data_IF_117764466694
#
_entry.id   IF_117764466694
#
_cell.length_a   1.000
_cell.length_b   1.000
_cell.length_c   1.000
_cell.angle_alpha   90.00
_cell.angle_beta   90.00
_cell.angle_gamma   90.00
#
_symmetry.space_group_name_H-M   'P 1'
#
loop_
_entity.id
_entity.type
_entity.pdbx_description
1 polymer ?
#
# COMPACT_ATOMS: atom_id res chain seq x y z
N UNK A 1 -19.85 23.63 -54.60
CA UNK A 1 -20.40 23.62 -52.64
C UNK A 1 -20.25 22.02 -52.20
N UNK A 2 -21.20 20.87 -53.09
CA UNK A 2 -20.91 19.47 -52.56
C UNK A 2 -19.36 19.44 -51.85
N UNK A 3 -18.41 19.40 -52.62
CA UNK A 3 -17.20 18.90 -52.08
C UNK A 3 -16.60 19.92 -50.47
N UNK A 4 -17.03 21.27 -50.62
CA UNK A 4 -16.74 21.94 -48.86
C UNK A 4 -17.46 21.47 -47.94
N UNK A 5 -18.75 20.56 -48.12
CA UNK A 5 -19.13 19.97 -47.26
C UNK A 5 -18.72 18.34 -46.64
N UNK A 6 -18.22 17.87 -47.52
CA UNK A 6 -17.31 16.15 -47.32
C UNK A 6 -16.30 16.89 -46.28
N UNK A 7 -15.34 17.80 -46.85
CA UNK A 7 -13.89 18.20 -46.07
C UNK A 7 -14.54 18.72 -44.56
N UNK A 8 -15.61 19.78 -44.73
CA UNK A 8 -15.96 20.11 -42.82
C UNK A 8 -16.93 19.03 -42.09
N UNK A 9 -17.79 17.72 -42.45
CA UNK A 9 -18.00 16.67 -42.05
C UNK A 9 -16.97 15.70 -41.74
N UNK A 10 -15.76 15.40 -43.01
CA UNK A 10 -14.33 14.82 -42.07
C UNK A 10 -13.84 15.30 -40.69
N UNK A 11 -13.34 16.74 -41.14
CA UNK A 11 -13.03 17.47 -39.86
C UNK A 11 -13.55 17.21 -38.80
N UNK A 12 -14.93 17.48 -38.73
CA UNK A 12 -16.07 17.20 -37.08
C UNK A 12 -16.19 15.85 -37.24
N UNK A 13 -15.94 14.86 -37.89
CA UNK A 13 -15.70 13.32 -37.19
C UNK A 13 -14.46 13.35 -36.50
N UNK A 14 -13.08 13.66 -37.33
CA UNK A 14 -12.02 13.31 -36.41
C UNK A 14 -12.07 14.00 -35.20
N UNK A 15 -12.23 15.72 -35.24
CA UNK A 15 -12.53 15.88 -34.10
C UNK A 15 -13.17 15.02 -32.97
N UNK A 16 -14.33 15.03 -33.06
CA UNK A 16 -15.30 14.14 -32.03
C UNK A 16 -14.02 13.05 -31.81
N UNK A 17 -14.29 11.91 -32.72
CA UNK A 17 -13.28 11.03 -32.00
C UNK A 17 -11.85 11.01 -31.27
N UNK A 18 -11.27 11.96 -31.71
CA UNK A 18 -10.39 12.53 -30.45
C UNK A 18 -10.83 13.42 -29.22
N UNK A 19 -11.54 14.01 -29.35
CA UNK A 19 -12.59 14.22 -27.96
C UNK A 19 -13.59 13.31 -27.19
N UNK A 20 -14.09 12.17 -27.77
CA UNK A 20 -14.41 11.21 -27.54
C UNK A 20 -13.80 10.18 -26.36
N UNK A 21 -12.41 10.05 -26.80
CA UNK A 21 -11.08 9.58 -26.21
C UNK A 21 -10.84 9.77 -24.86
N UNK A 22 -10.55 11.74 -25.28
CA UNK A 22 -10.51 12.41 -23.67
C UNK A 22 -11.46 12.86 -22.63
N UNK A 23 -13.00 12.15 -23.19
CA UNK A 23 -13.80 12.45 -21.91
C UNK A 23 -13.99 11.80 -21.12
N UNK A 24 -13.30 10.38 -21.51
CA UNK A 24 -13.43 8.74 -20.48
C UNK A 24 -12.15 8.40 -19.81
N UNK A 25 -11.63 9.48 -19.48
CA UNK A 25 -10.36 10.47 -18.93
C UNK A 25 -9.98 8.81 -17.79
N UNK A 26 -9.61 7.63 -18.52
CA UNK A 26 -8.01 7.26 -18.42
C UNK A 26 -8.18 6.56 -19.32
N UNK A 27 -7.68 6.01 -20.34
CA UNK A 27 -7.75 4.93 -21.70
C UNK A 27 -7.49 3.89 -20.78
N UNK A 28 -8.35 3.01 -21.10
CA UNK A 28 -8.83 1.68 -20.12
C UNK A 28 -7.32 0.91 -20.62
N UNK A 29 -6.17 1.32 -21.31
CA UNK A 29 -5.52 0.81 -22.10
C UNK A 29 -4.12 1.51 -22.45
N UNK A 30 -3.69 2.48 -21.47
CA UNK A 30 -2.31 2.97 -22.22
C UNK A 30 -1.53 2.86 -20.76
N UNK A 31 -0.91 1.99 -20.97
CA UNK A 31 0.07 1.05 -20.20
C UNK A 31 1.39 1.58 -20.75
N UNK A 32 1.72 2.41 -21.65
CA UNK A 32 3.12 2.37 -22.38
C UNK A 32 3.64 3.00 -21.69
N UNK A 33 3.61 4.07 -20.98
CA UNK A 33 4.35 4.68 -19.46
C UNK A 33 5.24 3.83 -18.61
N UNK A 34 4.05 2.63 -18.49
CA UNK A 34 4.71 1.37 -16.93
C UNK A 34 5.92 0.61 -18.10
N UNK A 35 5.08 0.50 -19.56
CA UNK A 35 5.81 -0.58 -19.67
C UNK A 35 7.49 -0.26 -20.52
N UNK A 36 7.19 1.36 -20.73
CA UNK A 36 8.38 1.76 -20.81
C UNK A 36 9.33 2.00 -19.70
N UNK A 37 8.66 2.48 -18.34
CA UNK A 37 9.63 1.92 -17.03
C UNK A 37 10.05 0.90 -17.07
N UNK A 38 9.29 -0.04 -16.91
CA UNK A 38 9.69 -2.13 -16.94
C UNK A 38 10.58 -1.94 -17.58
N UNK A 39 11.13 -1.22 -18.93
CA UNK A 39 12.00 -1.87 -19.61
C UNK A 39 12.88 -0.76 -19.91
N UNK A 40 13.28 0.23 -18.82
CA UNK A 40 14.59 1.19 -18.40
C UNK A 40 14.57 0.84 -16.57
N UNK A 41 15.74 1.78 -16.47
CA UNK A 41 15.65 1.65 -15.09
C UNK A 41 14.50 2.16 -14.41
N UNK A 42 14.16 1.37 -13.21
CA UNK A 42 12.95 2.23 -12.00
C UNK A 42 13.80 2.64 -11.37
N UNK A 43 13.31 3.93 -10.93
CA UNK A 43 13.47 4.83 -9.77
C UNK A 43 13.38 3.96 -7.91
N UNK A 44 14.35 3.53 -7.22
CA UNK A 44 13.89 3.00 -6.07
C UNK A 44 11.91 3.35 -5.37
N UNK A 45 11.61 2.55 -4.62
CA UNK A 45 10.76 3.01 -4.04
C UNK A 45 10.88 4.43 -3.13
N UNK A 46 12.05 4.57 -2.13
CA UNK A 46 12.76 5.51 -1.29
C UNK A 46 13.97 5.28 -1.84
N UNK A 47 14.53 6.67 -1.07
CA UNK A 47 15.78 6.70 -0.66
C UNK A 47 16.52 6.12 0.59
N UNK A 48 16.75 5.01 0.48
CA UNK A 48 16.95 4.56 1.98
C UNK A 48 18.28 4.88 2.36
N UNK A 49 18.31 5.91 3.50
CA UNK A 49 19.82 6.23 3.67
C UNK A 49 19.14 6.37 5.14
N UNK A 50 20.03 5.28 6.14
CA UNK A 50 19.83 5.83 7.72
C UNK A 50 20.27 7.37 7.86
N UNK A 51 19.49 7.88 9.13
CA UNK A 51 19.16 8.55 9.71
C UNK A 51 19.18 8.70 11.27
N UNK A 52 19.57 9.81 11.60
CA UNK A 52 19.35 10.06 13.46
C UNK A 52 18.21 9.78 14.03
N UNK A 53 17.16 9.56 12.96
CA UNK A 53 15.77 9.02 13.52
C UNK A 53 15.51 7.76 13.36
N UNK A 54 16.23 6.76 12.60
CA UNK A 54 16.35 5.49 12.41
C UNK A 54 16.14 4.85 13.57
N UNK A 55 15.66 3.76 14.00
CA UNK A 55 15.43 2.96 15.15
C UNK A 55 15.11 1.79 14.67
N UNK A 56 15.98 0.96 14.85
CA UNK A 56 16.07 -0.57 14.75
C UNK A 56 14.84 -1.05 15.72
N UNK A 57 14.06 -2.00 15.33
CA UNK A 57 13.44 -2.72 16.32
C UNK A 57 13.58 -4.20 16.75
N UNK A 58 13.01 -4.81 17.54
CA UNK A 58 13.41 -6.24 17.80
C UNK A 58 13.01 -7.25 16.12
N UNK A 59 13.82 -7.68 15.72
CA UNK A 59 14.12 -8.87 14.92
C UNK A 59 12.82 -9.66 14.90
N UNK A 60 12.00 -9.81 14.50
CA UNK A 60 10.58 -10.82 15.22
C UNK A 60 11.02 -12.21 13.80
N UNK A 61 11.89 -12.82 14.65
CA UNK A 61 12.19 -14.24 13.64
C UNK A 61 11.17 -15.17 14.72
N UNK A 62 9.91 -15.63 14.05
CA UNK A 62 9.38 -16.74 14.91
C UNK A 62 9.46 -18.19 14.20
N UNK A 63 9.73 -19.00 15.10
CA UNK A 63 10.50 -20.18 14.85
C UNK A 63 9.41 -20.54 13.64
N UNK A 64 10.09 -21.30 12.91
CA UNK A 64 9.02 -22.54 11.10
C UNK A 64 8.16 -22.74 11.69
N UNK A 65 7.85 -24.08 13.14
CA UNK A 65 7.06 -24.80 13.26
C UNK A 65 5.87 -24.21 13.89
N UNK A 66 6.15 -22.87 14.59
CA UNK A 66 4.87 -22.53 14.88
C UNK A 66 3.77 -21.89 13.53
N UNK A 67 4.25 -21.49 12.11
CA UNK A 67 3.67 -20.85 11.03
C UNK A 67 3.21 -21.71 9.88
N UNK A 68 3.41 -22.89 10.34
CA UNK A 68 3.20 -24.36 9.07
C UNK A 68 2.43 -25.51 9.33
N UNK A 69 1.62 -24.87 10.51
CA UNK A 69 0.56 -25.96 10.62
C UNK A 69 -0.82 -24.84 10.28
N UNK A 70 -1.20 -25.47 9.37
CA UNK A 70 -2.48 -25.22 8.27
C UNK A 70 -4.04 -25.31 9.16
N UNK A 71 -3.54 -26.23 10.13
CA UNK A 71 -4.90 -26.03 11.29
C UNK A 71 -5.43 -24.93 12.13
N UNK A 72 -4.66 -23.80 11.73
CA UNK A 72 -4.96 -22.38 13.18
C UNK A 72 -6.26 -21.59 12.80
N UNK A 73 -6.54 -21.09 13.82
CA UNK A 73 -7.67 -20.29 13.71
C UNK A 73 -7.62 -18.90 12.94
N UNK A 74 -8.49 -18.34 12.93
CA UNK A 74 -8.16 -17.51 12.01
C UNK A 74 -7.34 -16.09 12.57
N UNK A 75 -7.89 -15.98 13.89
CA UNK A 75 -7.06 -14.79 14.56
C UNK A 75 -6.15 -14.96 15.13
N UNK A 76 -5.56 -16.15 15.58
CA UNK A 76 -4.23 -16.61 15.58
C UNK A 76 -2.86 -16.54 14.03
N UNK A 77 -3.85 -16.90 12.85
CA UNK A 77 -3.00 -16.69 11.62
C UNK A 77 -3.40 -15.60 11.17
N UNK A 78 -3.84 -14.32 11.44
CA UNK A 78 -4.10 -13.02 11.15
C UNK A 78 -2.97 -12.47 11.80
N UNK A 79 -2.86 -12.75 13.41
CA UNK A 79 -1.53 -11.83 13.80
C UNK A 79 -0.46 -12.89 13.69
N UNK A 80 0.03 -13.54 13.46
CA UNK A 80 1.27 -14.08 12.89
C UNK A 80 1.41 -13.74 12.28
N UNK A 81 0.90 -13.49 10.58
CA UNK A 81 1.04 -12.85 9.52
C UNK A 81 0.93 -11.27 9.21
N UNK A 82 0.19 -11.24 10.37
CA UNK A 82 0.85 -9.52 10.80
C UNK A 82 2.32 -9.08 11.44
N UNK A 83 2.40 -9.94 12.65
CA UNK A 83 3.74 -9.86 12.84
C UNK A 83 4.96 -9.76 11.83
N UNK A 84 4.73 -10.88 11.23
CA UNK A 84 5.64 -11.20 10.10
C UNK A 84 5.87 -10.37 9.01
N UNK A 85 4.56 -9.80 8.71
CA UNK A 85 4.70 -8.32 7.68
C UNK A 85 5.36 -7.55 8.19
N UNK A 86 5.26 -6.99 9.82
CA UNK A 86 5.99 -6.10 10.51
C UNK A 86 7.26 -6.56 10.88
N UNK A 87 7.69 -7.42 10.84
CA UNK A 87 9.05 -7.81 10.30
C UNK A 87 10.15 -7.06 9.82
N UNK A 88 9.26 -7.19 8.57
CA UNK A 88 10.70 -6.79 7.18
C UNK A 88 10.81 -4.91 7.64
N UNK A 89 10.21 -4.21 7.62
CA UNK A 89 10.23 -2.93 8.14
C UNK A 89 11.29 -2.58 9.42
N UNK A 90 10.97 -3.41 10.04
CA UNK A 90 11.80 -3.41 11.49
C UNK A 90 13.27 -3.96 11.17
N UNK A 91 13.63 -4.96 10.07
CA UNK A 91 14.79 -5.12 9.71
C UNK A 91 15.27 -4.54 8.94
N UNK A 92 14.54 -3.75 7.74
CA UNK A 92 14.83 -2.67 7.06
C UNK A 92 15.49 -1.54 7.72
N UNK A 93 14.82 -0.88 9.29
CA UNK A 93 15.25 0.16 10.26
C UNK A 93 16.52 -0.11 10.91
N UNK A 94 16.50 -1.32 11.60
CA UNK A 94 17.72 -1.98 12.14
C UNK A 94 18.68 -2.17 11.13
N UNK A 95 19.02 -2.44 9.84
CA UNK A 95 19.71 -2.35 9.12
C UNK A 95 20.25 -0.51 8.50
N UNK A 96 19.59 0.61 8.67
CA UNK A 96 19.60 1.35 8.05
C UNK A 96 20.54 2.31 9.71
N UNK A 97 19.49 2.16 11.02
CA UNK A 97 20.59 2.45 12.00
C UNK A 97 22.11 2.03 12.23
N UNK A 98 22.15 0.63 12.20
CA UNK A 98 23.50 0.44 11.96
C UNK A 98 24.62 0.47 10.79
N UNK A 99 23.96 1.21 9.65
CA UNK A 99 24.33 2.21 9.02
C UNK A 99 24.90 3.63 9.27
N UNK A 100 23.98 4.28 9.88
CA UNK A 100 23.81 5.48 10.75
C UNK A 100 24.95 5.53 11.93
N UNK A 101 25.09 4.94 12.57
CA UNK A 101 25.35 4.96 13.78
C UNK A 101 26.42 4.02 14.36
N UNK A 102 27.58 4.14 14.30
CA UNK A 102 28.90 3.25 13.93
C UNK A 102 29.07 2.11 14.76
N UNK A 103 28.35 2.39 16.61
CA UNK A 103 28.70 1.50 17.65
C UNK A 103 27.38 0.68 17.28
N UNK A 104 26.63 0.70 16.70
CA UNK A 104 25.32 -0.22 16.34
C UNK A 104 25.54 -1.20 14.77
N UNK A 105 26.96 -1.42 14.25
CA UNK A 105 26.67 -1.93 13.22
C UNK A 105 26.62 -3.51 13.73
N UNK A 106 26.66 -4.49 14.56
CA UNK A 106 25.73 -5.17 15.17
C UNK A 106 24.87 -5.70 14.52
N UNK A 107 24.25 -4.63 14.21
CA UNK A 107 22.71 -4.51 13.47
C UNK A 107 22.65 -5.11 11.87
N UNK A 108 23.44 -4.27 11.58
CA UNK A 108 23.77 -4.77 9.88
C UNK A 108 24.05 -6.02 9.98
N UNK A 109 25.26 -6.69 10.63
CA UNK A 109 25.51 -7.92 10.86
C UNK A 109 24.29 -8.85 11.09
N UNK A 110 23.60 -8.92 11.92
CA UNK A 110 22.42 -9.66 12.68
C UNK A 110 21.16 -9.70 10.92
N UNK A 111 21.10 -8.78 10.82
CA UNK A 111 20.11 -8.06 9.25
C UNK A 111 20.69 -9.17 8.42
N UNK A 112 22.24 -9.18 8.16
CA UNK A 112 22.46 -9.91 6.88
C UNK A 112 23.02 -11.47 6.92
N UNK A 113 23.11 -11.95 8.09
CA UNK A 113 23.57 -13.33 8.36
C UNK A 113 22.21 -14.13 9.78
N UNK A 114 21.20 -13.21 10.34
CA UNK A 114 20.43 -13.85 10.79
C UNK A 114 18.84 -13.79 9.74
N UNK A 115 18.37 -12.45 9.59
CA UNK A 115 17.42 -11.90 8.95
C UNK A 115 17.30 -12.21 7.50
N UNK A 116 17.66 -12.10 6.67
CA UNK A 116 18.25 -12.82 5.37
C UNK A 116 18.06 -14.64 5.21
N UNK A 117 18.64 -15.27 5.85
CA UNK A 117 18.51 -16.63 5.94
C UNK A 117 17.47 -17.00 6.54
N UNK A 118 16.61 -16.38 7.57
CA UNK A 118 15.63 -16.74 8.28
C UNK A 118 14.25 -16.59 7.21
N UNK A 119 14.47 -15.46 6.13
CA UNK A 119 13.63 -15.06 5.05
C UNK A 119 13.51 -15.83 4.03
N UNK A 120 15.14 -16.18 3.68
CA UNK A 120 14.98 -17.27 2.32
C UNK A 120 14.39 -18.42 2.84
N UNK A 121 14.81 -19.51 4.02
CA UNK A 121 14.09 -20.51 4.80
C UNK A 121 12.65 -20.00 4.77
N UNK A 122 11.86 -19.27 5.25
CA UNK A 122 10.28 -18.64 5.11
C UNK A 122 9.95 -19.30 3.52
N UNK A 123 10.44 -18.34 2.40
CA UNK A 123 10.34 -18.48 1.07
C UNK A 123 10.68 -19.81 1.58
N UNK A 124 11.78 -20.70 0.88
CA UNK A 124 11.83 -21.93 0.90
C UNK A 124 10.21 -23.06 1.25
N UNK A 125 10.19 -22.63 2.64
CA UNK A 125 8.98 -23.37 3.21
C UNK A 125 7.69 -23.10 2.70
N UNK A 126 7.32 -21.81 1.77
CA UNK A 126 6.11 -21.44 1.21
C UNK A 126 5.10 -21.11 2.54
N UNK A 127 6.16 -19.97 3.49
CA UNK A 127 5.21 -19.59 5.20
C UNK A 127 4.03 -18.77 3.92
N UNK A 128 2.59 -18.80 5.01
CA UNK A 128 1.57 -17.90 4.51
C UNK A 128 0.70 -17.86 3.12
N UNK A 129 0.97 -19.44 2.36
CA UNK A 129 0.54 -19.59 1.00
C UNK A 129 -0.74 -20.83 1.24
N UNK A 130 -1.47 -21.03 2.65
CA UNK A 130 -2.59 -21.39 2.22
C UNK A 130 -3.74 -20.99 1.84
N UNK A 131 -4.90 -21.69 1.49
CA UNK A 131 -5.81 -20.47 0.70
C UNK A 131 -7.25 -20.15 2.19
N UNK A 132 -6.96 -20.91 3.01
CA UNK A 132 -8.09 -20.39 3.81
C UNK A 132 -7.83 -21.01 5.65
N UNK A 133 -8.07 -20.36 6.46
CA UNK A 133 -7.89 -20.94 7.69
C UNK A 133 -9.04 -21.75 8.19
N UNK A 134 -8.43 -22.74 8.85
CA UNK A 134 -9.31 -23.77 9.31
C UNK A 134 -10.84 -23.64 10.35
N UNK A 135 -10.71 -21.73 11.04
CA UNK A 135 -11.48 -21.88 11.74
C UNK A 135 -12.02 -19.92 11.63
N UNK A 136 -12.98 -19.53 11.20
CA UNK A 136 -12.93 -18.18 10.82
C UNK A 136 -12.75 -17.98 9.53
N UNK A 137 -14.02 -17.21 8.80
CA UNK A 137 -13.83 -16.53 7.56
C UNK A 137 -13.42 -15.73 7.07
N UNK A 138 -12.79 -15.35 5.94
CA UNK A 138 -12.52 -14.35 5.23
C UNK A 138 -10.87 -13.74 6.09
N UNK A 139 -10.04 -13.79 5.30
CA UNK A 139 -8.92 -12.80 4.61
C UNK A 139 -7.77 -13.36 5.66
N UNK A 140 -7.39 -14.53 4.51
CA UNK A 140 -6.34 -15.10 4.10
C UNK A 140 -5.21 -14.41 3.43
N UNK A 141 -6.59 -13.94 2.19
CA UNK A 141 -6.44 -12.83 1.11
C UNK A 141 -5.40 -11.14 1.18
N UNK A 142 -6.77 -10.71 3.14
CA UNK A 142 -5.71 -9.75 3.20
C UNK A 142 -4.40 -10.14 4.29
N UNK A 143 -4.14 -10.90 4.65
CA UNK A 143 -3.18 -10.98 5.81
C UNK A 143 -1.93 -11.56 4.42
N UNK A 144 -2.07 -11.88 3.27
CA UNK A 144 -1.28 -12.35 1.88
C UNK A 144 -0.99 -11.05 1.31
N UNK A 145 -2.05 -9.94 1.11
CA UNK A 145 -1.64 -8.56 0.86
C UNK A 145 -0.61 -7.92 1.75
N UNK A 146 -1.05 -7.54 3.24
CA UNK A 146 -0.01 -7.08 3.95
C UNK A 146 1.82 -7.89 3.91
N UNK A 147 1.71 -8.94 3.92
CA UNK A 147 2.90 -9.77 3.24
C UNK A 147 3.33 -8.91 2.02
N UNK A 148 3.18 -9.29 0.95
CA UNK A 148 3.13 -8.80 -0.25
C UNK A 148 3.70 -7.53 -0.45
N UNK A 149 3.01 -5.84 0.28
CA UNK A 149 3.32 -4.83 0.54
C UNK A 149 4.48 -4.52 1.02
N UNK A 150 4.69 -5.28 2.27
CA UNK A 150 6.08 -5.01 3.16
C UNK A 150 7.38 -5.78 2.19
N UNK A 151 6.78 -7.10 1.69
CA UNK A 151 8.01 -7.95 1.02
C UNK A 151 8.32 -7.01 0.05
N UNK A 152 7.55 -6.17 -0.80
CA UNK A 152 7.71 -5.51 -2.30
C UNK A 152 8.78 -4.05 -1.68
N UNK A 153 8.75 -3.89 -0.96
CA UNK A 153 9.60 -2.54 -0.25
C UNK A 153 10.87 -3.25 0.42
N UNK A 154 10.83 -4.70 1.05
CA UNK A 154 12.11 -4.68 1.61
C UNK A 154 12.59 -5.29 0.42
N UNK A 155 11.99 -5.72 -0.75
CA UNK A 155 13.48 -6.30 -1.96
C UNK A 155 13.62 -5.26 -2.82
N UNK A 156 12.72 -3.80 -3.15
CA UNK A 156 13.55 -2.76 -3.24
C UNK A 156 14.32 -2.37 -2.69
N UNK A 157 14.46 -1.96 -1.35
CA UNK A 157 15.73 -2.23 -0.70
C UNK A 157 16.72 -2.94 -0.60
N UNK A 158 16.63 -4.28 -0.82
CA UNK A 158 17.56 -5.21 -1.00
C UNK A 158 18.21 -5.03 -2.59
N UNK A 159 18.00 -4.94 -3.01
CA UNK A 159 17.85 -4.30 -4.83
C UNK A 159 19.03 -3.39 -4.71
N UNK A 160 18.88 -2.11 -3.88
CA UNK A 160 19.25 -0.72 -3.96
C UNK A 160 20.45 -0.81 -3.64
N UNK A 161 20.22 -1.64 -1.98
CA UNK A 161 21.55 -2.06 -1.53
C UNK A 161 22.65 -3.06 -1.68
N UNK A 162 22.19 -3.58 -2.99
CA UNK A 162 22.84 -4.30 -3.65
C UNK A 162 23.22 -5.89 -2.43
N UNK A 163 22.08 -5.97 -1.61
CA UNK A 163 22.49 -7.19 -0.19
C UNK A 163 22.12 -8.68 -0.92
N UNK A 164 21.97 -9.37 -1.75
CA UNK A 164 21.38 -10.36 -2.66
C UNK A 164 22.24 -11.10 -2.46
N UNK A 165 22.61 -12.48 -2.21
CA UNK A 165 23.89 -13.69 -2.44
C UNK A 165 22.78 -14.45 -3.74
N UNK A 166 23.89 -14.88 -4.38
CA UNK A 166 23.24 -15.49 -5.42
C UNK A 166 21.78 -16.53 -5.24
N UNK A 167 21.16 -16.27 -6.02
CA UNK A 167 19.79 -17.01 -5.85
C UNK A 167 18.69 -17.32 -4.61
N UNK A 168 19.09 -16.02 -3.90
CA UNK A 168 18.06 -15.42 -3.14
C UNK A 168 17.20 -14.94 -3.72
N UNK A 169 16.98 -13.89 -4.20
CA UNK A 169 15.80 -13.55 -4.78
C UNK A 169 15.66 -13.85 -5.62
N UNK A 170 15.68 -14.95 -6.11
CA UNK A 170 14.90 -15.74 -7.24
C UNK A 170 13.71 -16.36 -6.36
N UNK A 171 14.54 -17.17 -5.22
CA UNK A 171 13.66 -17.94 -4.14
C UNK A 171 12.32 -16.95 -3.21
N UNK A 172 12.94 -16.01 -3.27
CA UNK A 172 11.61 -14.69 -2.59
C UNK A 172 10.69 -14.51 -3.88
N UNK A 173 11.59 -13.85 -4.80
CA UNK A 173 10.15 -14.10 -6.03
C UNK A 173 9.45 -15.11 -6.20
N UNK A 174 9.74 -16.09 -6.11
CA UNK A 174 8.69 -17.45 -6.26
C UNK A 174 8.18 -17.41 -5.20
N UNK A 175 8.74 -17.08 -4.17
CA UNK A 175 7.06 -17.06 -2.79
C UNK A 175 6.05 -16.29 -3.12
N UNK A 176 6.64 -14.83 -3.31
CA UNK A 176 6.04 -13.87 -3.07
C UNK A 176 4.76 -13.95 -4.93
N UNK A 177 5.20 -14.74 -5.89
CA UNK A 177 4.61 -15.50 -6.55
C UNK A 177 3.43 -16.43 -5.86
N UNK A 178 3.32 -17.37 -5.55
CA UNK A 178 2.91 -17.81 -4.47
C UNK A 178 1.63 -17.12 -3.92
N UNK A 179 2.64 -16.22 -2.78
CA UNK A 179 1.07 -15.16 -2.45
C UNK A 179 0.02 -14.76 -3.01
N UNK A 180 1.24 -13.96 -3.97
CA UNK A 180 -0.04 -13.08 -5.30
C UNK A 180 -0.80 -13.87 -6.23
N UNK A 181 -0.72 -15.17 -6.07
CA UNK A 181 -1.66 -16.12 -7.09
C UNK A 181 -2.73 -16.46 -6.12
N UNK A 182 -2.24 -16.92 -4.75
CA UNK A 182 -3.25 -17.74 -3.58
C UNK A 182 -4.33 -16.20 -3.28
N UNK A 183 -3.34 -15.12 -3.39
CA UNK A 183 -4.57 -13.72 -3.10
C UNK A 183 -5.51 -13.40 -3.72
N UNK A 184 -4.71 -13.52 -5.46
CA UNK A 184 -5.56 -13.01 -6.22
C UNK A 184 -6.34 -14.04 -7.03
N UNK A 185 -6.88 -15.36 -6.10
CA UNK A 185 -7.13 -16.36 -6.73
C UNK A 185 -8.88 -16.46 -5.66
N UNK A 186 -8.29 -15.50 -4.58
CA UNK A 186 -8.96 -16.06 -3.52
C UNK A 186 -10.31 -14.10 -3.66
N UNK A 187 -9.46 -13.47 -3.84
CA UNK A 187 -9.82 -12.17 -4.23
C UNK A 187 -11.24 -12.36 -5.53
N UNK A 188 -10.52 -12.84 -6.80
CA UNK A 188 -11.42 -13.11 -8.07
C UNK A 188 -12.29 -14.25 -8.49
N UNK A 189 -12.04 -15.27 -7.99
CA UNK A 189 -12.75 -16.46 -8.56
C UNK A 189 -13.68 -17.21 -7.59
N UNK A 190 -13.02 -16.61 -6.22
CA UNK A 190 -13.75 -17.94 -5.18
C UNK A 190 -15.00 -17.50 -4.35
N UNK A 191 -15.89 -16.42 -5.23
CA UNK A 191 -16.70 -16.19 -5.02
C UNK A 191 -16.31 -14.05 -4.07
N UNK A 192 -14.98 -14.00 -3.90
CA UNK A 192 -14.49 -12.82 -3.44
C UNK A 192 -15.16 -11.88 -3.69
N UNK A 193 -15.27 -11.49 -5.07
CA UNK A 193 -15.69 -10.46 -5.31
C UNK A 193 -17.43 -10.48 -4.84
N UNK A 194 -18.18 -11.24 -4.67
CA UNK A 194 -19.13 -10.95 -3.87
C UNK A 194 -19.28 -10.51 -2.33
N UNK A 195 -17.79 -11.16 -1.77
CA UNK A 195 -17.71 -10.94 -0.43
C UNK A 195 -16.52 -9.63 -0.05
N UNK A 196 -15.87 -9.73 -0.79
CA UNK A 196 -14.75 -8.67 -0.86
C UNK A 196 -14.87 -7.27 -1.47
N UNK A 197 -15.87 -7.08 -2.39
CA UNK A 197 -16.72 -5.91 -2.76
C UNK A 197 -17.09 -5.22 -2.16
N UNK A 198 -17.46 -5.48 -0.79
CA UNK A 198 -17.92 -4.52 0.62
C UNK A 198 -17.43 -4.37 1.89
N UNK A 199 -15.96 -4.21 1.55
CA UNK A 199 -14.84 -3.89 2.29
C UNK A 199 -13.83 -3.12 1.45
N UNK A 200 -13.98 -1.64 1.13
CA UNK A 200 -12.70 -0.85 0.47
C UNK A 200 -11.09 -0.77 0.87
N UNK A 201 -11.45 -1.47 2.15
CA UNK A 201 -10.07 -1.68 2.74
C UNK A 201 -9.38 -2.76 2.30
N UNK A 202 -9.98 -3.52 1.59
CA UNK A 202 -9.19 -4.93 1.36
C UNK A 202 -8.79 -4.81 -0.34
N UNK A 203 -10.09 -4.27 -0.88
CA UNK A 203 -10.15 -3.51 -2.29
C UNK A 203 -8.56 -3.09 -2.34
N UNK A 204 -8.40 -1.53 -1.56
CA UNK A 204 -7.45 -1.02 -1.52
C UNK A 204 -6.16 -1.45 -1.52
N UNK A 205 -5.99 -2.32 -0.12
CA UNK A 205 -4.69 -3.09 0.30
C UNK A 205 -4.54 -4.05 -1.23
N UNK A 206 -5.04 -4.92 -1.90
CA UNK A 206 -4.95 -5.43 -2.99
C UNK A 206 -4.55 -4.34 -3.98
N UNK A 207 -5.10 -3.18 -4.25
CA UNK A 207 -3.84 -2.51 -5.00
C UNK A 207 -2.49 -2.39 -4.77
N UNK A 208 -2.51 -1.62 -3.52
CA UNK A 208 -1.42 -1.60 -2.95
C UNK A 208 -0.15 -2.69 -3.14
N UNK A 209 -0.82 -4.01 -2.48
CA UNK A 209 0.28 -4.97 -2.93
C UNK A 209 0.11 -5.68 -4.02
N UNK A 210 -0.63 -5.39 -5.18
CA UNK A 210 -0.47 -6.51 -6.71
C UNK A 210 0.43 -5.26 -7.53
N UNK A 211 0.33 -3.67 -7.32
CA UNK A 211 1.07 -2.85 -7.79
C UNK A 211 2.45 -2.80 -7.38
N UNK A 212 2.72 -2.94 -6.13
CA UNK A 212 4.39 -2.48 -5.35
C UNK A 212 4.74 -4.10 -6.36
N UNK A 213 4.02 -5.37 -5.61
CA UNK A 213 4.45 -6.48 -6.42
C UNK A 213 5.07 -6.33 -7.96
N UNK A 214 4.40 -5.68 -8.94
CA UNK A 214 4.28 -5.56 -9.94
C UNK A 214 5.79 -5.04 -10.41
N UNK A 215 5.35 -3.83 -10.05
CA UNK A 215 6.54 -2.73 -10.17
C UNK A 215 8.28 -3.19 -9.73
N UNK A 216 8.07 -4.16 -8.23
CA UNK A 216 9.74 -4.70 -8.09
C UNK A 216 9.73 -5.50 -9.00
N UNK A 217 8.71 -6.28 -9.47
CA UNK A 217 9.40 -7.33 -10.52
C UNK A 217 9.38 -7.05 -11.56
N UNK A 218 9.20 -6.04 -12.12
CA UNK A 218 8.96 -5.57 -13.12
C UNK A 218 7.62 -6.02 -14.22
N UNK A 219 6.89 -6.54 -13.57
CA UNK A 219 5.75 -7.52 -14.25
C UNK A 219 4.36 -6.68 -14.26
N UNK A 220 4.35 -6.65 -15.71
CA UNK A 220 2.85 -5.79 -16.35
C UNK A 220 1.68 -6.15 -15.14
N UNK A 221 1.60 -7.53 -15.57
CA UNK A 221 0.12 -8.30 -15.29
C UNK A 221 -0.13 -8.09 -13.94
N UNK A 222 0.89 -8.14 -13.01
CA UNK A 222 0.81 -8.11 -11.64
C UNK A 222 0.49 -6.05 -11.80
N UNK A 223 0.64 -5.52 -11.97
CA UNK A 223 0.69 -4.31 -11.57
C UNK A 223 -0.66 -3.75 -12.56
N UNK A 224 -0.95 -4.32 -13.39
CA UNK A 224 -2.34 -4.11 -14.04
C UNK A 224 -3.56 -4.86 -13.65
N UNK A 225 -3.41 -5.97 -12.55
CA UNK A 225 -4.47 -6.33 -11.64
C UNK A 225 -4.87 -5.10 -10.38
N UNK A 226 -3.58 -4.87 -9.88
CA UNK A 226 -3.54 -4.02 -8.98
C UNK A 226 -3.94 -1.86 -9.07
N UNK A 227 -3.95 -1.49 -10.17
CA UNK A 227 -4.44 -0.53 -10.98
C UNK A 227 -5.63 -0.56 -10.59
N UNK A 228 -6.41 -2.13 -11.58
CA UNK A 228 -7.63 -1.88 -11.89
C UNK A 228 -8.55 -1.44 -10.60
N UNK A 229 -7.87 -2.60 -9.58
CA UNK A 229 -8.40 -2.32 -8.08
C UNK A 229 -8.40 -0.94 -7.57
N UNK A 230 -7.43 0.04 -7.60
CA UNK A 230 -6.84 1.36 -7.46
C UNK A 230 -8.11 1.80 -8.10
N UNK A 231 -8.59 1.70 -9.42
CA UNK A 231 -9.02 2.47 -10.20
C UNK A 231 -11.01 2.67 -9.38
N UNK A 232 -11.09 1.19 -8.97
CA UNK A 232 -12.03 0.88 -8.64
C UNK A 232 -12.40 1.74 -7.46
N UNK A 233 -11.82 1.96 -6.61
CA UNK A 233 -12.08 2.16 -5.18
C UNK A 233 -11.88 3.61 -5.72
N UNK A 234 -11.20 4.83 -6.37
CA UNK A 234 -10.51 6.04 -6.81
C UNK A 234 -12.20 6.38 -7.71
N UNK A 235 -12.63 5.48 -8.25
CA UNK A 235 -14.14 5.92 -9.10
C UNK A 235 -15.00 6.15 -7.78
N UNK A 236 -14.85 5.98 -6.76
CA UNK A 236 -15.98 5.91 -5.70
C UNK A 236 -16.20 7.37 -4.77
N UNK A 237 -14.91 7.81 -4.59
CA UNK A 237 -14.92 9.08 -3.72
C UNK A 237 -15.78 10.09 -4.58
N UNK A 238 -16.26 10.60 -3.46
CA UNK A 238 -17.84 11.92 -4.09
C UNK A 238 -16.87 13.04 -4.37
N UNK A 239 -17.18 14.18 -5.09
CA UNK A 239 -16.47 15.88 -5.23
C UNK A 239 -16.23 16.11 -3.18
N UNK A 240 -16.60 16.19 -2.32
CA UNK A 240 -16.67 16.67 -0.70
C UNK A 240 -15.56 15.88 -0.24
N UNK A 241 -15.11 14.69 -1.16
CA UNK A 241 -14.40 14.06 -0.40
C UNK A 241 -14.86 12.58 0.78
N UNK A 242 -15.91 12.88 0.93
CA UNK A 242 -16.87 11.89 1.88
C UNK A 242 -16.62 10.50 1.42
N UNK A 243 -15.66 10.11 1.58
CA UNK A 243 -15.29 8.41 0.96
C UNK A 243 -15.67 7.26 2.37
N UNK A 244 -15.67 7.69 3.56
CA UNK A 244 -16.32 6.67 4.17
C UNK A 244 -18.44 6.08 4.09
N UNK A 245 -18.42 7.15 3.23
CA UNK A 245 -20.11 6.89 2.84
C UNK A 245 -20.05 5.55 1.33
N UNK A 246 -19.21 5.32 1.61
CA UNK A 246 -18.66 3.83 0.20
C UNK A 246 -18.40 2.69 1.03
N UNK A 247 -18.84 2.58 2.88
CA UNK A 247 -18.43 1.69 3.32
C UNK A 247 -19.56 0.84 4.01
N UNK A 248 -20.01 -0.11 3.25
CA UNK A 248 -21.40 -0.53 3.81
C UNK A 248 -20.95 -1.52 4.89
N UNK A 249 -21.32 -0.76 6.19
CA UNK A 249 -21.43 -1.44 7.27
C UNK A 249 -23.08 -1.13 7.80
N UNK A 250 -23.08 -1.28 9.29
CA UNK A 250 -24.82 -0.98 10.57
C UNK A 250 -24.85 0.64 9.97
N UNK A 251 -23.23 1.52 9.60
CA UNK A 251 -23.41 3.08 9.67
C UNK A 251 -23.51 3.36 8.07
N UNK A 252 -23.61 2.86 7.23
CA UNK A 252 -23.56 3.06 6.20
C UNK A 252 -24.21 4.39 5.49
N UNK A 253 -24.25 5.46 5.31
CA UNK A 253 -24.59 6.57 4.75
C UNK A 253 -24.98 7.82 6.53
N UNK A 254 -24.82 7.40 7.25
CA UNK A 254 -24.85 8.15 8.75
C UNK A 254 -23.26 8.75 8.88
N UNK A 255 -23.49 9.67 10.36
CA UNK A 255 -22.26 10.19 10.31
C UNK A 255 -21.46 9.50 10.39
N UNK A 256 -20.00 9.88 10.50
CA UNK A 256 -18.75 9.38 10.58
C UNK A 256 -18.44 8.45 12.05
N UNK A 257 -18.38 7.42 12.45
CA UNK A 257 -17.82 7.16 13.94
C UNK A 257 -16.65 6.98 13.58
N UNK A 258 -15.89 6.50 15.36
CA UNK A 258 -14.64 6.67 14.81
C UNK A 258 -14.05 5.06 14.42
N UNK A 259 -14.50 4.37 13.91
CA UNK A 259 -14.15 2.94 13.25
C UNK A 259 -14.45 3.13 11.84
N UNK A 260 -15.52 3.59 11.14
CA UNK A 260 -14.96 4.61 9.76
C UNK A 260 -13.93 5.28 9.64
N UNK A 261 -13.47 6.33 10.58
CA UNK A 261 -12.68 7.36 10.35
C UNK A 261 -10.55 6.05 10.47
N UNK A 262 -11.20 4.96 11.20
CA UNK A 262 -10.14 4.03 11.11
C UNK A 262 -10.09 3.11 9.68
N UNK A 263 -11.13 2.57 9.40
CA UNK A 263 -11.35 2.23 8.60
C UNK A 263 -10.32 2.95 7.21
N UNK A 264 -11.11 4.14 7.20
CA UNK A 264 -11.31 5.06 5.70
C UNK A 264 -9.77 5.77 5.68
N UNK A 265 -9.07 5.78 7.09
CA UNK A 265 -7.61 6.16 7.19
C UNK A 265 -6.49 4.70 6.50
N UNK A 266 -6.86 3.63 7.09
CA UNK A 266 -6.23 2.95 6.27
C UNK A 266 -6.52 2.48 4.52
N UNK A 267 -7.43 2.56 4.55
CA UNK A 267 -7.62 2.54 2.98
C UNK A 267 -7.38 3.62 1.94
N UNK A 268 -7.53 4.86 2.43
CA UNK A 268 -6.57 5.68 1.92
C UNK A 268 -4.87 5.67 2.17
N UNK A 269 -4.62 5.25 2.92
CA UNK A 269 -3.21 4.94 3.20
C UNK A 269 -2.81 3.47 2.22
N UNK A 270 -3.29 2.70 1.68
CA UNK A 270 -3.58 2.39 0.87
C UNK A 270 -3.30 2.33 -0.79
N UNK A 271 -4.21 3.73 -1.28
CA UNK A 271 -4.40 4.01 -1.95
C UNK A 271 -3.78 5.05 -2.36
N UNK A 272 -2.84 5.87 -1.45
CA UNK A 272 -1.57 6.38 -1.52
C UNK A 272 -0.56 5.80 -2.08
N UNK A 273 -0.07 4.81 -1.75
CA UNK A 273 1.05 3.68 -2.02
C UNK A 273 0.62 3.03 -3.10
N UNK A 274 -0.30 2.89 -3.66
CA UNK A 274 -0.78 2.53 -4.91
C UNK A 274 -0.61 3.55 -5.86
N UNK A 275 -1.04 5.01 -5.73
CA UNK A 275 -0.89 6.04 -6.41
C UNK A 275 0.59 5.84 -6.32
N UNK A 276 1.51 6.38 -5.72
CA UNK A 276 2.66 6.29 -5.66
C UNK A 276 3.38 5.83 -6.85
N UNK A 277 3.33 4.89 -6.07
CA UNK A 277 3.85 2.98 -7.31
C UNK A 277 3.36 4.01 -8.93
N UNK A 278 1.98 4.25 -9.14
CA UNK A 278 1.67 4.62 -10.18
C UNK A 278 2.66 5.80 -11.00
N UNK A 279 3.01 7.26 -9.88
CA UNK A 279 3.29 7.86 -10.61
C UNK A 279 4.95 7.73 -10.82
N UNK A 280 5.41 7.07 -9.86
CA UNK A 280 6.99 6.55 -10.38
C UNK A 280 7.24 5.99 -11.99
N UNK A 281 6.02 5.35 -12.51
CA UNK A 281 5.32 4.57 -13.69
C UNK A 281 4.95 5.96 -14.67
N UNK A 282 4.38 6.50 -14.23
CA UNK A 282 4.08 8.17 -15.26
C UNK A 282 2.28 7.77 -15.11
N UNK A 283 1.94 7.09 -14.45
CA UNK A 283 0.67 7.14 -14.33
C UNK A 283 -0.18 7.73 -13.01
N UNK A 284 -0.37 9.28 -13.28
CA UNK A 284 -0.67 10.39 -12.56
C UNK A 284 -2.42 10.13 -11.94
N UNK A 285 -2.76 9.68 -10.76
CA UNK A 285 -3.92 9.53 -10.24
C UNK A 285 -4.32 10.04 -9.03
N UNK A 286 -2.98 10.44 -8.25
CA UNK A 286 -3.05 10.96 -7.15
C UNK A 286 -4.16 12.68 -7.45
N UNK A 287 -4.22 13.15 -7.73
CA UNK A 287 -4.78 14.53 -7.73
C UNK A 287 -5.72 14.83 -8.88
N UNK A 288 -5.98 13.44 -9.66
CA UNK A 288 -6.96 13.67 -10.69
C UNK A 288 -8.19 13.92 -10.29
N UNK A 289 -9.26 14.26 -10.69
CA UNK A 289 -10.37 13.93 -10.52
C UNK A 289 -11.34 13.06 -11.64
N UNK A 290 -12.15 12.47 -10.56
CA UNK A 290 -12.77 11.35 -10.95
C UNK A 290 -14.05 11.85 -11.93
N UNK A 291 -15.26 11.31 -12.54
CA UNK A 291 -16.14 11.36 -12.94
C UNK A 291 -17.03 12.15 -11.82
N UNK A 292 -17.24 12.17 -10.72
CA UNK A 292 -17.85 12.51 -9.97
C UNK A 292 -17.09 14.27 -8.92
N UNK A 293 -15.77 14.17 -9.58
CA UNK A 293 -15.55 15.40 -8.91
C UNK A 293 -14.65 15.47 -7.76
N UNK A 294 -14.43 13.71 -7.54
CA UNK A 294 -13.55 13.47 -6.11
C UNK A 294 -11.87 12.89 -6.74
N UNK A 295 -11.42 13.40 -5.21
CA UNK A 295 -9.91 12.48 -5.98
C UNK A 295 -9.31 12.01 -4.38
N UNK A 296 -8.19 11.80 -4.38
CA UNK A 296 -7.80 10.70 -3.49
C UNK A 296 -7.48 12.10 -2.30
N UNK A 297 -6.78 12.96 -3.02
CA UNK A 297 -6.16 14.10 -2.24
C UNK A 297 -7.51 14.95 -1.71
N UNK A 298 -8.47 15.07 -2.41
CA UNK A 298 -9.77 15.41 -1.65
C UNK A 298 -10.55 14.99 -0.47
N UNK A 299 -10.13 13.54 -0.10
CA UNK A 299 -10.63 12.18 1.07
C UNK A 299 -9.17 12.60 1.91
N UNK A 300 -8.46 12.86 1.64
CA UNK A 300 -7.50 12.71 3.21
C UNK A 300 -7.37 14.33 3.09
N UNK A 301 -7.41 15.29 2.47
CA UNK A 301 -8.41 16.62 3.16
C UNK A 301 -9.70 16.75 4.02
N UNK A 302 -10.79 15.71 3.71
CA UNK A 302 -11.59 15.42 4.54
C UNK A 302 -11.25 14.57 5.53
N UNK A 303 -10.38 13.78 5.36
CA UNK A 303 -10.24 12.73 6.56
C UNK A 303 -9.38 13.75 7.48
N UNK A 304 -8.47 14.37 7.26
CA UNK A 304 -7.58 15.87 7.80
C UNK A 304 -8.15 16.68 8.68
N UNK A 305 -9.67 17.05 8.30
CA UNK A 305 -10.48 17.96 9.01
C UNK A 305 -11.32 16.97 9.79
N UNK A 306 -11.75 16.01 9.83
CA UNK A 306 -12.58 15.22 10.61
C UNK A 306 -11.43 15.15 11.69
N UNK A 307 -10.14 14.62 11.50
CA UNK A 307 -9.62 14.25 12.91
C UNK A 307 -8.77 14.89 13.55
N UNK A 308 -9.17 16.44 13.10
CA UNK A 308 -8.71 17.94 13.51
C UNK A 308 -10.08 18.01 14.66
N UNK A 309 -11.22 17.59 14.29
CA UNK A 309 -12.39 17.88 14.95
C UNK A 309 -13.19 16.79 15.23
N UNK A 310 -12.61 15.63 16.45
CA UNK A 310 -13.24 14.22 16.64
C UNK A 310 -14.72 14.90 17.15
N UNK A 311 -15.17 15.55 18.24
CA UNK A 311 -16.31 16.08 18.73
C UNK A 311 -17.24 16.02 17.49
N UNK A 312 -17.10 15.96 16.12
CA UNK A 312 -17.97 15.88 14.90
C UNK A 312 -18.42 14.04 15.02
N UNK A 313 -17.75 13.50 15.89
CA UNK A 313 -17.60 11.94 14.94
C UNK A 313 -19.02 11.49 16.32
N UNK A 314 -20.21 10.98 16.09
CA UNK A 314 -20.84 9.76 16.53
C UNK A 314 -20.43 8.87 16.86
N UNK A 315 -20.14 8.53 18.43
CA UNK A 315 -19.88 7.27 19.00
C UNK A 315 -17.93 7.36 18.80
N UNK A 316 -17.79 7.88 19.81
CA UNK A 316 -16.39 7.88 20.19
C UNK A 316 -15.77 6.55 20.62
N UNK A 317 -14.42 5.50 20.25
CA UNK A 317 -14.23 4.69 20.34
C UNK A 317 -12.52 4.97 20.71
N UNK A 318 -12.00 5.52 21.86
CA UNK A 318 -10.88 6.13 21.96
C UNK A 318 -9.77 5.28 21.47
N UNK A 319 -10.21 4.21 21.42
CA UNK A 319 -9.36 2.95 20.85
C UNK A 319 -8.66 2.96 19.08
N UNK A 320 -9.72 3.46 18.52
CA UNK A 320 -9.90 3.42 16.79
C UNK A 320 -9.40 5.01 16.73
N UNK A 321 -9.64 5.66 17.82
CA UNK A 321 -8.93 7.22 17.99
C UNK A 321 -7.25 7.41 17.82
N UNK A 322 -7.02 6.17 18.89
CA UNK A 322 -6.32 6.36 19.55
C UNK A 322 -4.80 5.11 18.39
N UNK A 323 -5.32 4.24 17.62
CA UNK A 323 -4.87 3.56 16.71
C UNK A 323 -4.46 4.25 15.47
N UNK A 324 -5.80 5.64 14.91
CA UNK A 324 -5.20 5.91 13.89
C UNK A 324 -4.22 7.37 14.46
N UNK A 325 -4.43 7.84 15.87
CA UNK A 325 -3.41 9.30 15.90
C UNK A 325 -1.84 8.63 16.42
N UNK A 326 -1.93 6.92 16.67
CA UNK A 326 -0.35 6.67 17.00
C UNK A 326 -0.01 5.37 15.92
N UNK A 327 -0.69 4.72 14.93
CA UNK A 327 -0.41 3.79 14.14
C UNK A 327 -0.84 3.70 12.29
N UNK A 328 -1.72 4.88 12.52
CA UNK A 328 -2.72 4.58 11.06
C UNK A 328 -1.62 5.51 9.81
N UNK A 329 -1.07 6.57 10.87
CA UNK A 329 -0.13 7.40 9.69
C UNK A 329 1.04 7.23 9.47
N UNK A 330 1.75 6.18 8.80
CA UNK A 330 3.09 6.43 8.44
C UNK A 330 3.29 6.56 6.89
N UNK A 331 1.80 6.21 6.34
CA UNK A 331 2.08 6.25 4.66
C UNK A 331 1.52 8.30 4.47
N UNK A 332 1.76 8.71 5.32
CA UNK A 332 1.95 10.13 5.28
C UNK A 332 2.72 10.67 4.99
N UNK A 333 4.16 9.80 5.10
CA UNK A 333 5.69 10.21 4.61
C UNK A 333 5.71 9.43 2.90
N UNK A 334 4.68 8.85 2.75
CA UNK A 334 4.40 8.74 1.42
C UNK A 334 3.80 9.66 0.25
N UNK A 335 2.72 10.13 1.43
CA UNK A 335 1.73 11.14 1.20
C UNK A 335 2.43 12.85 0.34
N UNK A 336 3.55 13.04 1.50
CA UNK A 336 4.27 14.43 1.42
C UNK A 336 5.17 14.33 0.07
N UNK A 337 5.60 12.81 -0.39
CA UNK A 337 6.22 12.79 -1.26
C UNK A 337 5.53 13.47 -3.11
N UNK A 338 4.23 12.92 -2.95
CA UNK A 338 3.09 13.11 -3.42
C UNK A 338 2.87 14.58 -3.67
N UNK A 339 2.13 15.01 -2.79
CA UNK A 339 1.92 16.66 -2.14
C UNK A 339 2.75 17.12 -0.75
N UNK A 340 4.00 18.00 -1.31
CA UNK A 340 4.75 19.04 -0.67
C UNK A 340 3.86 20.22 0.09
N UNK A 341 2.63 19.83 -0.04
CA UNK A 341 2.06 21.21 1.00
C UNK A 341 1.98 21.06 2.54
N UNK A 342 2.01 20.15 2.60
CA UNK A 342 2.41 20.10 4.13
C UNK A 342 1.61 20.52 5.11
N UNK A 343 0.33 21.39 4.22
CA UNK A 343 -0.84 21.84 5.22
C UNK A 343 -1.78 21.11 5.61
N UNK A 344 -2.30 19.26 5.42
CA UNK A 344 -2.61 18.26 6.19
C UNK A 344 -2.71 18.32 8.08
N UNK A 345 -3.50 18.46 8.69
CA UNK A 345 -3.51 18.08 9.48
C UNK A 345 -2.98 16.92 10.17
N UNK A 346 -3.70 16.08 9.35
CA UNK A 346 -2.88 14.46 9.73
C UNK A 346 -1.54 14.30 9.02
N UNK A 347 -0.99 15.43 8.59
CA UNK A 347 0.76 15.47 8.63
C UNK A 347 1.53 15.50 10.08
N UNK A 348 0.67 16.97 10.45
CA UNK A 348 1.28 17.30 11.57
C UNK A 348 0.87 16.44 13.04
N UNK A 349 -0.19 15.89 12.73
CA UNK A 349 -0.58 14.58 13.36
C UNK A 349 0.32 13.12 13.63
N UNK A 350 0.80 13.09 12.54
CA UNK A 350 2.09 12.29 12.16
C UNK A 350 3.32 12.46 12.60
N UNK A 351 3.88 13.90 12.18
CA UNK A 351 5.11 14.25 12.68
C UNK A 351 4.95 14.17 14.53
N UNK A 352 4.10 14.82 14.83
CA UNK A 352 3.94 15.05 16.10
C UNK A 352 4.33 13.49 17.17
N UNK A 353 3.03 12.79 16.42
CA UNK A 353 3.36 11.14 17.25
C UNK A 353 4.81 10.30 16.98
N UNK A 354 5.23 11.05 15.98
CA UNK A 354 6.34 10.00 15.54
C UNK A 354 7.53 10.83 16.53
N UNK A 355 7.27 11.70 16.61
CA UNK A 355 7.96 12.56 17.64
C UNK A 355 8.02 12.06 19.24
N UNK A 356 7.19 11.87 19.70
CA UNK A 356 6.66 10.92 21.50
C UNK A 356 6.58 9.55 21.34
N UNK A 357 6.13 8.86 20.23
CA UNK A 357 6.16 7.73 20.57
C UNK A 357 7.47 6.99 19.91
N UNK A 358 8.30 7.31 19.28
CA UNK A 358 9.56 6.66 18.21
C UNK A 358 8.82 5.75 17.57
N UNK A 359 8.03 4.92 17.38
CA UNK A 359 7.70 4.20 16.81
C UNK A 359 6.16 4.51 16.19
N UNK A 360 5.53 4.42 14.73
CA UNK A 360 4.49 4.08 14.04
C UNK A 360 4.20 2.50 14.09
N UNK A 361 3.48 1.97 14.43
CA UNK A 361 2.93 0.73 14.25
C UNK A 361 1.97 0.79 13.10
N UNK A 362 2.33 1.27 12.30
CA UNK A 362 1.51 0.85 11.08
C UNK A 362 2.04 -0.80 10.41
N UNK A 363 0.94 -1.21 9.98
CA UNK A 363 1.09 -2.20 9.22
C UNK A 363 1.39 -2.23 7.77
N UNK A 364 2.12 -1.03 7.43
CA UNK A 364 2.77 -0.57 5.98
C UNK A 364 3.72 0.28 6.58
N UNK A 365 4.99 0.21 6.09
CA UNK A 365 6.23 1.10 6.46
C UNK A 365 6.26 2.09 7.79
N UNK A 366 6.07 0.34 8.72
CA UNK A 366 6.93 0.81 10.35
C UNK A 366 8.31 1.35 10.15
N UNK A 367 9.29 1.61 9.10
CA UNK A 367 10.27 2.23 8.76
C UNK A 367 10.38 4.01 8.63
N UNK A 368 9.05 4.23 8.17
CA UNK A 368 8.82 5.53 7.47
C UNK A 368 10.02 6.51 8.10
N UNK A 369 9.97 6.56 9.17
CA UNK A 369 11.42 7.60 10.05
C UNK A 369 12.36 7.70 9.12
N UNK A 370 13.40 6.31 8.92
CA UNK A 370 14.65 5.87 7.93
C UNK A 370 14.35 6.70 7.01
N UNK A 371 13.52 6.78 6.13
CA UNK A 371 13.32 7.30 4.76
C UNK A 371 12.84 8.72 4.50
N UNK A 372 12.14 9.54 6.02
CA UNK A 372 11.54 10.74 5.55
C UNK A 372 13.17 11.36 6.20
N UNK A 373 13.67 11.90 5.59
CA UNK A 373 15.17 12.76 5.75
C UNK A 373 14.48 14.20 5.87
N UNK A 374 13.05 14.75 5.48
CA UNK A 374 12.60 15.82 5.72
C UNK A 374 12.08 15.86 7.67
N UNK A 375 11.94 15.14 8.40
CA UNK A 375 11.87 15.26 9.89
C UNK A 375 12.97 16.28 10.72
N UNK A 376 12.68 17.65 10.58
CA UNK A 376 13.05 18.19 11.40
C UNK A 376 12.95 18.81 12.46
#
# INVERSE_FOLDING_TARGET
MIKFLFIFLSIITVSIKTNANTFFGVDKNDYSSVERAFKTETPPLFQYKGNKFCKGGTLYMTPYDKFNKSKKSHTSGKLKSWFFALSFGHAISSYLEGEYHSDLVHLKEDFINEYIPYLVKAAENKYFTVNKWTKGGSSVAYSQYMILINLSVFMDFMDNKNLWKTGQREKIVKWGDILYERSHYNHYANGGRKQHHRWPDTVSKAAAAYMLWGFVNKDLKKFKDGYRDLMQEYKKIPADGKYHQHFKGPYAGEIMDSWDLYLENKTLGDLVIASYVGELVGMKTFRKLNKKGGSIIKAIDYLGQISSNPNELKGQDERHLNNMRADGNSWMTVYRKLDKTDNNPLVNLHLKTSEEKGYGFSQILNFSRCIDNELK
#
